data_IF_326590387684
#
_entry.id   IF_326590387684
#
_cell.length_a   1.000
_cell.length_b   1.000
_cell.length_c   1.000
_cell.angle_alpha   90.00
_cell.angle_beta   90.00
_cell.angle_gamma   90.00
#
_symmetry.space_group_name_H-M   'P 1'
#
loop_
_entity.id
_entity.type
_entity.pdbx_description
1 polymer ?
#
# COMPACT_ATOMS: atom_id res chain seq x y z
N UNK A 1 11.14 -2.63 1.66
CA UNK A 1 10.38 -2.09 1.01
C UNK A 1 9.75 -1.06 0.92
N UNK A 2 9.08 -0.48 1.29
CA UNK A 2 9.05 1.64 0.98
C UNK A 2 9.99 2.11 0.34
N UNK A 3 11.15 2.23 1.03
CA UNK A 3 12.09 2.93 -0.11
C UNK A 3 12.50 2.24 -1.39
N UNK A 4 12.08 1.37 -1.66
CA UNK A 4 11.79 0.59 -3.26
C UNK A 4 10.50 0.98 -4.09
N UNK A 5 9.09 0.92 -3.22
CA UNK A 5 7.69 1.25 -3.69
C UNK A 5 7.67 2.69 -4.04
N UNK A 6 8.16 3.50 -2.75
CA UNK A 6 7.92 5.16 -3.04
C UNK A 6 8.09 5.81 -4.03
N UNK A 7 9.25 5.18 -4.76
CA UNK A 7 10.33 5.85 -6.01
C UNK A 7 8.85 5.73 -7.38
N UNK A 8 7.82 4.83 -7.28
CA UNK A 8 7.28 4.53 -8.24
C UNK A 8 5.48 5.12 -7.92
N UNK A 9 5.05 5.04 -6.78
CA UNK A 9 4.26 5.93 -6.22
C UNK A 9 4.05 6.82 -6.74
N UNK A 10 2.40 7.85 -7.08
CA UNK A 10 1.88 8.63 -7.27
C UNK A 10 3.11 9.99 -6.07
N UNK A 11 3.34 11.15 -6.22
CA UNK A 11 4.03 12.22 -4.82
C UNK A 11 2.70 12.33 -3.92
N UNK A 12 1.67 12.37 -4.12
CA UNK A 12 0.64 12.63 -3.33
C UNK A 12 0.31 11.81 -2.27
N UNK A 13 0.95 10.11 -2.67
CA UNK A 13 0.37 9.25 -2.08
C UNK A 13 1.86 8.88 -1.28
N UNK A 14 2.84 8.96 -1.71
CA UNK A 14 4.35 9.46 -1.20
C UNK A 14 4.27 9.98 0.15
N UNK A 15 3.81 11.41 0.15
CA UNK A 15 3.62 12.58 1.18
C UNK A 15 2.69 11.58 2.21
N UNK A 16 0.88 11.38 1.88
CA UNK A 16 -0.07 11.09 2.50
C UNK A 16 0.83 9.35 3.60
N UNK A 17 1.51 8.71 2.78
CA UNK A 17 1.79 7.29 3.43
C UNK A 17 3.39 7.90 4.91
N UNK A 18 3.90 9.10 4.00
CA UNK A 18 5.02 9.28 5.10
C UNK A 18 4.63 9.56 6.05
N UNK A 19 3.37 10.77 5.96
CA UNK A 19 2.15 11.12 7.31
C UNK A 19 2.18 10.15 7.69
N UNK A 20 1.48 9.12 7.53
CA UNK A 20 1.02 8.12 8.53
C UNK A 20 2.25 7.23 9.10
N UNK A 21 3.22 6.87 8.45
CA UNK A 21 4.37 6.05 9.01
C UNK A 21 4.95 7.19 10.32
N UNK A 22 4.63 8.62 10.53
CA UNK A 22 5.39 9.77 11.18
C UNK A 22 4.30 9.46 12.19
N UNK A 23 2.92 9.16 12.12
CA UNK A 23 1.83 9.36 13.19
C UNK A 23 1.86 8.16 13.89
N UNK A 24 2.13 6.38 13.13
CA UNK A 24 1.96 5.42 13.59
C UNK A 24 3.17 5.10 14.22
N UNK A 25 4.33 5.52 13.74
CA UNK A 25 5.45 5.31 14.58
C UNK A 25 5.91 3.92 13.79
N UNK A 26 5.15 2.89 12.47
CA UNK A 26 5.26 2.09 12.16
C UNK A 26 5.39 2.12 10.61
N UNK A 27 5.89 1.01 9.56
CA UNK A 27 5.56 1.10 8.21
C UNK A 27 4.79 -0.44 8.44
N UNK A 28 4.40 -0.70 9.11
CA UNK A 28 3.68 -2.41 9.19
C UNK A 28 2.10 -2.08 9.66
N UNK A 29 1.49 -0.99 8.67
CA UNK A 29 0.47 -0.11 8.80
C UNK A 29 -0.44 -0.02 7.21
N UNK A 30 -1.72 0.33 7.16
CA UNK A 30 -2.31 0.29 5.98
C UNK A 30 -1.82 1.91 5.52
N UNK A 31 -0.96 1.67 4.09
CA UNK A 31 -0.38 3.11 3.61
C UNK A 31 -1.40 3.65 3.18
N UNK A 32 -2.48 4.03 3.34
CA UNK A 32 -3.50 5.00 2.81
C UNK A 32 -4.43 5.21 4.24
N UNK A 33 -4.64 4.71 4.81
CA UNK A 33 -5.00 5.06 6.24
C UNK A 33 -4.88 4.90 7.77
N UNK A 34 -3.33 4.22 7.72
CA UNK A 34 -2.54 4.32 8.78
C UNK A 34 -3.33 2.75 10.10
N UNK A 35 -4.25 2.24 8.93
CA UNK A 35 -5.23 1.03 9.84
C UNK A 35 -3.89 -0.06 10.60
N UNK A 36 -3.99 -0.77 11.52
CA UNK A 36 -2.98 -1.82 11.85
C UNK A 36 -4.07 -3.36 11.78
N UNK A 37 -5.07 -3.50 11.63
CA UNK A 37 -5.54 -4.51 11.77
C UNK A 37 -5.98 -4.97 10.20
N UNK A 38 -6.31 -6.12 9.84
CA UNK A 38 -6.74 -6.86 8.77
C UNK A 38 -5.91 -6.56 7.74
N UNK A 39 -4.53 -6.50 8.10
CA UNK A 39 -3.50 -5.82 6.81
C UNK A 39 -3.40 -7.03 6.10
N UNK A 40 -2.72 -6.69 4.54
CA UNK A 40 -2.49 -7.66 3.39
C UNK A 40 -1.38 -6.74 2.68
N UNK A 41 -0.23 -7.81 2.26
CA UNK A 41 0.92 -7.44 1.68
C UNK A 41 0.66 -7.72 0.23
N UNK A 42 0.22 -6.97 -0.28
CA UNK A 42 -0.02 -6.91 -1.96
C UNK A 42 0.99 -6.58 -2.94
N UNK A 43 0.85 -7.57 -3.66
CA UNK A 43 1.53 -7.43 -5.15
C UNK A 43 1.11 -6.63 -6.20
N UNK A 44 1.38 -5.89 -6.58
CA UNK A 44 0.11 -4.99 -7.68
C UNK A 44 1.04 -4.76 -8.70
N UNK A 45 1.02 -4.35 -10.05
CA UNK A 45 1.85 -4.18 -11.31
C UNK A 45 1.11 -2.96 -11.65
N UNK A 46 2.00 -1.85 -11.70
CA UNK A 46 1.56 -0.42 -12.09
C UNK A 46 1.09 -0.43 -14.26
N UNK A 47 0.85 0.66 -13.97
CA UNK A 47 0.74 0.62 -15.89
C UNK A 47 1.75 0.85 -16.32
N UNK A 48 3.10 0.56 -16.00
CA UNK A 48 4.16 0.73 -16.67
C UNK A 48 4.45 -0.51 -16.68
N UNK A 49 3.58 -1.90 -15.64
CA UNK A 49 4.38 -3.17 -16.16
C UNK A 49 5.28 -3.35 -14.60
N UNK A 50 5.31 -1.92 -13.84
CA UNK A 50 6.58 -2.64 -12.86
C UNK A 50 5.52 -3.09 -11.79
N UNK A 51 6.78 -4.07 -11.12
CA UNK A 51 6.03 -4.86 -9.73
C UNK A 51 6.33 -3.92 -8.53
N UNK A 52 5.39 -4.06 -7.68
CA UNK A 52 5.91 -3.43 -6.20
C UNK A 52 4.97 -3.81 -5.55
N UNK A 53 5.59 -3.72 -3.94
CA UNK A 53 5.27 -4.49 -2.87
C UNK A 53 4.15 -3.24 -2.09
N UNK A 54 2.84 -3.15 -1.66
CA UNK A 54 2.38 -2.02 -0.92
C UNK A 54 1.49 -3.25 0.39
N UNK A 55 1.07 -2.09 1.59
CA UNK A 55 0.62 -2.91 2.86
C UNK A 55 -1.05 -1.70 2.71
N UNK A 56 -1.92 -2.35 2.26
CA UNK A 56 -3.63 -2.54 2.77
C UNK A 56 -3.92 -2.96 3.59
N UNK A 57 -5.12 -2.52 4.54
CA UNK A 57 -5.82 -2.85 5.04
C UNK A 57 -7.16 -3.57 3.92
N UNK A 58 -7.76 -4.50 4.53
CA UNK A 58 -9.18 -5.11 3.91
C UNK A 58 -9.74 -4.21 3.02
N UNK A 59 -10.01 -2.87 3.62
CA UNK A 59 -11.29 -2.05 2.72
C UNK A 59 -10.44 -1.09 2.06
N UNK A 60 -9.40 -0.59 2.08
CA UNK A 60 -8.31 -0.11 1.44
C UNK A 60 -8.30 -0.69 0.49
N UNK A 61 -7.69 -1.91 0.15
CA UNK A 61 -7.27 -3.06 -0.42
C UNK A 61 -8.78 -3.13 -1.60
N UNK A 62 -9.72 -3.48 -0.92
CA UNK A 62 -10.84 -3.55 -1.93
C UNK A 62 -11.51 -1.88 -2.77
N UNK A 63 -11.13 -1.00 -2.44
CA UNK A 63 -11.17 0.39 -2.52
C UNK A 63 -10.55 0.49 -3.95
N UNK A 64 -8.83 -0.04 -3.46
CA UNK A 64 -8.27 0.30 -3.99
C UNK A 64 -8.30 -0.19 -5.69
N UNK A 65 -8.58 -1.82 -5.71
CA UNK A 65 -9.37 -2.93 -6.74
C UNK A 65 -10.17 -2.33 -7.60
N UNK A 66 -11.43 -1.25 -6.95
CA UNK A 66 -12.63 -1.00 -7.79
C UNK A 66 -12.07 0.20 -8.24
N UNK A 67 -11.09 1.10 -7.65
CA UNK A 67 -10.37 2.34 -8.39
C UNK A 67 -9.30 1.38 -9.73
N UNK A 68 -8.67 0.30 -9.79
CA UNK A 68 -8.68 0.20 -10.87
C UNK A 68 -7.07 -0.80 -10.36
N UNK A 69 -6.90 -0.95 -8.99
CA UNK A 69 -5.68 -1.45 -8.85
C UNK A 69 -5.33 -2.76 -9.37
N UNK A 70 -4.29 -3.26 -9.97
CA UNK A 70 -4.02 -4.27 -10.55
C UNK A 70 -3.33 -5.41 -9.64
N UNK A 71 -4.03 -6.06 -8.55
CA UNK A 71 -3.31 -7.26 -7.87
C UNK A 71 -2.88 -8.70 -8.67
N UNK A 72 -1.67 -8.92 -7.82
CA UNK A 72 -1.07 -10.12 -8.57
C UNK A 72 -1.12 -10.91 -7.79
N UNK A 73 -0.35 -10.92 -6.17
CA UNK A 73 -0.76 -11.76 -4.85
C UNK A 73 -0.96 -11.19 -4.27
N UNK A 74 -2.10 -11.33 -3.03
CA UNK A 74 -2.35 -10.91 -1.67
C UNK A 74 -2.26 -11.68 -0.91
N UNK A 75 -1.07 -11.45 0.05
CA UNK A 75 -0.69 -12.38 1.51
C UNK A 75 -1.10 -11.49 2.73
N UNK A 76 -2.24 -12.16 3.29
CA UNK A 76 -2.39 -11.74 4.90
C UNK A 76 -1.26 -11.57 5.74
N UNK A 77 -1.32 -10.60 6.58
CA UNK A 77 0.15 -10.55 7.70
C UNK A 77 -0.16 -10.14 8.71
N UNK A 78 -1.41 -9.49 8.77
CA UNK A 78 -2.08 -9.67 10.28
C UNK A 78 -3.62 -9.23 10.53
#
# INVERSE_FOLDING_TARGET
MWKKTSKYLPPHQVVISEEIFRLTGSYKVCWICGDEEDLYLLDIRTENGIVMEIILCGDCHRIQEGMGLKVIDAKKII
#
